data_IF_598007581820
#
_entry.id   IF_598007581820
#
_cell.length_a   1.000
_cell.length_b   1.000
_cell.length_c   1.000
_cell.angle_alpha   90.00
_cell.angle_beta   90.00
_cell.angle_gamma   90.00
#
_symmetry.space_group_name_H-M   'P 1'
#
loop_
_entity.id
_entity.type
_entity.pdbx_description
1 polymer ?
#
# COMPACT_ATOMS: atom_id res chain seq x y z
N UNK A 1 -22.23 -51.41 23.45
CA UNK A 1 -21.91 -50.50 22.46
C UNK A 1 -22.13 -48.96 22.78
N UNK A 2 -21.39 -47.72 23.05
CA UNK A 2 -21.15 -46.61 23.85
C UNK A 2 -20.81 -45.59 22.33
N UNK A 3 -22.26 -45.20 22.05
CA UNK A 3 -21.85 -44.32 21.23
C UNK A 3 -21.78 -42.94 21.26
N UNK A 4 -20.30 -42.65 21.29
CA UNK A 4 -19.52 -41.12 21.84
C UNK A 4 -20.38 -40.76 20.97
N UNK A 5 -20.75 -38.83 21.14
CA UNK A 5 -21.58 -38.49 20.53
C UNK A 5 -20.42 -37.11 20.54
N UNK A 6 -19.71 -36.90 19.05
CA UNK A 6 -18.57 -35.88 18.91
C UNK A 6 -19.47 -34.48 19.58
N UNK A 7 -18.64 -33.83 20.09
CA UNK A 7 -19.47 -32.42 20.98
C UNK A 7 -18.05 -31.67 19.82
N UNK A 8 -19.13 -31.35 18.91
CA UNK A 8 -18.66 -29.73 18.60
C UNK A 8 -18.37 -28.77 19.34
N UNK A 9 -17.20 -28.71 19.59
CA UNK A 9 -16.67 -27.41 20.30
C UNK A 9 -16.85 -26.16 19.77
N UNK A 10 -17.87 -25.51 19.85
CA UNK A 10 -18.09 -23.91 19.14
C UNK A 10 -17.48 -22.86 20.00
N UNK A 11 -15.88 -23.00 19.27
CA UNK A 11 -15.25 -21.77 20.02
C UNK A 11 -16.06 -20.42 19.72
N UNK A 12 -15.92 -19.73 20.61
CA UNK A 12 -16.59 -18.68 20.42
C UNK A 12 -15.99 -17.50 19.59
N UNK A 13 -16.79 -17.30 18.21
CA UNK A 13 -15.82 -16.46 16.96
C UNK A 13 -15.75 -15.00 17.70
N UNK A 14 -14.49 -14.60 17.82
CA UNK A 14 -14.55 -13.14 18.08
C UNK A 14 -14.61 -12.40 17.07
N UNK A 15 -16.43 -11.84 17.43
CA UNK A 15 -16.77 -10.81 15.62
C UNK A 15 -15.01 -10.06 15.01
N UNK A 16 -14.95 -10.42 14.13
CA UNK A 16 -13.90 -9.90 13.24
C UNK A 16 -14.32 -8.43 13.05
N UNK A 17 -14.08 -7.17 13.67
CA UNK A 17 -14.26 -6.06 13.29
C UNK A 17 -13.58 -5.64 11.84
N UNK A 18 -13.91 -6.17 10.89
CA UNK A 18 -12.87 -6.02 9.65
C UNK A 18 -13.45 -4.61 8.88
N UNK A 19 -12.91 -3.69 9.48
CA UNK A 19 -12.93 -2.65 7.95
C UNK A 19 -12.97 -3.09 6.63
N UNK A 20 -13.65 -2.82 5.65
CA UNK A 20 -13.14 -3.60 4.42
C UNK A 20 -12.13 -2.62 3.71
N UNK A 21 -10.87 -3.72 3.34
CA UNK A 21 -9.82 -2.98 3.02
C UNK A 21 -10.50 -1.89 1.87
N UNK A 22 -11.13 -1.98 1.35
CA UNK A 22 -11.98 -1.28 -0.05
C UNK A 22 -11.93 0.52 0.67
N UNK A 23 -12.20 0.60 1.78
CA UNK A 23 -12.30 2.08 2.02
C UNK A 23 -11.57 2.20 3.87
N UNK A 24 -10.32 1.55 3.66
CA UNK A 24 -9.31 2.01 4.45
C UNK A 24 -8.31 3.39 3.86
N UNK A 25 -8.82 4.31 4.67
CA UNK A 25 -7.88 5.92 4.47
C UNK A 25 -6.05 5.58 4.39
N UNK A 26 -5.34 5.64 4.03
CA UNK A 26 -4.34 4.73 3.83
C UNK A 26 -3.08 6.19 4.13
N UNK A 27 -2.69 6.20 4.99
CA UNK A 27 -1.95 7.49 5.48
C UNK A 27 -0.78 6.92 5.30
N UNK A 28 0.43 7.67 4.14
CA UNK A 28 2.07 7.15 3.93
C UNK A 28 2.67 6.73 5.20
N UNK A 29 2.17 8.21 6.22
CA UNK A 29 3.05 8.31 7.33
C UNK A 29 3.26 6.68 8.66
N UNK A 30 2.06 6.19 8.58
CA UNK A 30 2.18 5.21 9.23
C UNK A 30 2.94 4.09 8.86
N UNK A 31 2.81 3.94 7.09
CA UNK A 31 3.23 3.17 6.87
C UNK A 31 4.90 3.17 6.64
N UNK A 32 5.27 4.04 6.48
CA UNK A 32 6.90 4.10 6.37
C UNK A 32 7.36 3.66 7.66
N UNK A 33 6.93 3.85 9.02
CA UNK A 33 7.09 3.16 10.20
C UNK A 33 6.90 1.76 10.10
N UNK A 34 6.57 0.95 9.58
CA UNK A 34 6.25 -0.50 9.31
C UNK A 34 7.65 -1.29 9.02
N UNK A 35 7.94 -2.11 9.65
CA UNK A 35 9.28 -2.95 8.97
C UNK A 35 8.41 -3.86 8.20
N UNK A 36 7.90 -3.67 7.30
CA UNK A 36 7.35 -4.09 6.09
C UNK A 36 7.62 -3.24 5.06
N UNK A 37 7.61 -1.73 5.28
CA UNK A 37 8.22 -0.80 4.54
C UNK A 37 9.45 -1.14 3.62
N UNK A 38 10.32 -1.69 4.33
CA UNK A 38 11.42 -1.63 3.46
C UNK A 38 11.60 -2.81 2.55
N UNK A 39 11.31 -3.86 2.82
CA UNK A 39 10.20 -4.61 1.94
C UNK A 39 9.60 -4.76 0.59
N UNK A 40 8.50 -3.45 0.62
CA UNK A 40 7.69 -2.90 0.02
C UNK A 40 8.55 -2.40 -1.03
N UNK A 41 9.25 -0.95 -0.36
CA UNK A 41 10.39 -0.56 -1.40
C UNK A 41 11.28 -1.14 -2.18
N UNK A 42 11.72 -2.58 -1.78
CA UNK A 42 12.77 -2.67 -2.24
C UNK A 42 12.03 -3.66 -3.50
N UNK A 43 10.55 -4.22 -3.28
CA UNK A 43 10.06 -4.88 -4.34
C UNK A 43 9.37 -4.25 -5.07
N UNK A 44 9.36 -2.88 -4.95
CA UNK A 44 8.74 -2.08 -5.96
C UNK A 44 10.17 -1.46 -6.80
N UNK A 45 11.29 -1.39 -6.38
CA UNK A 45 12.40 -1.11 -7.14
C UNK A 45 12.84 -1.46 -8.04
N UNK A 46 12.61 -3.17 -7.82
CA UNK A 46 12.75 -4.14 -8.93
C UNK A 46 12.15 -4.24 -10.12
N UNK A 47 10.98 -3.56 -10.06
CA UNK A 47 10.41 -2.98 -11.27
C UNK A 47 11.46 -2.58 -12.29
N UNK A 48 11.43 -3.40 -13.56
CA UNK A 48 11.91 -2.83 -14.45
C UNK A 48 11.70 -1.51 -14.97
N UNK A 49 10.55 -0.80 -14.94
CA UNK A 49 9.74 0.16 -15.34
C UNK A 49 9.86 1.27 -14.26
N UNK A 50 10.28 0.96 -12.71
CA UNK A 50 10.41 1.73 -11.64
C UNK A 50 11.34 3.58 -12.19
N UNK A 51 12.17 3.39 -12.72
CA UNK A 51 12.55 4.50 -12.67
C UNK A 51 11.96 6.05 -13.87
N UNK A 52 11.31 4.71 -15.17
CA UNK A 52 10.36 5.86 -15.69
C UNK A 52 9.37 6.06 -15.38
N UNK A 53 8.68 4.92 -14.50
CA UNK A 53 7.41 5.64 -13.62
C UNK A 53 7.87 6.66 -12.21
N UNK A 54 8.67 6.55 -11.58
CA UNK A 54 9.32 7.78 -10.60
C UNK A 54 9.75 9.39 -11.55
N UNK A 55 10.30 9.14 -12.39
CA UNK A 55 10.40 10.38 -13.43
C UNK A 55 8.97 11.27 -14.10
N UNK A 56 8.51 10.07 -14.74
CA UNK A 56 7.08 10.24 -15.51
C UNK A 56 6.14 10.96 -14.04
N UNK A 57 6.02 10.90 -12.94
CA UNK A 57 5.53 10.98 -11.73
C UNK A 57 5.70 12.06 -11.32
N UNK A 58 6.91 12.23 -11.10
CA UNK A 58 7.49 13.83 -10.99
C UNK A 58 7.80 15.06 -11.96
N UNK A 59 7.67 14.80 -13.22
CA UNK A 59 7.63 15.60 -14.07
C UNK A 59 6.53 15.68 -14.82
N UNK A 60 5.05 14.90 -14.51
CA UNK A 60 3.99 15.08 -15.16
C UNK A 60 2.81 15.21 -14.12
N UNK A 61 2.85 14.30 -12.97
CA UNK A 61 1.86 13.98 -11.82
C UNK A 61 1.86 14.71 -11.36
N UNK A 62 2.80 14.72 -10.24
CA UNK A 62 2.91 15.87 -9.06
C UNK A 62 3.67 17.29 -9.84
N UNK A 63 3.73 17.56 -10.87
CA UNK A 63 3.77 19.32 -11.20
C UNK A 63 2.43 19.77 -11.82
N UNK A 64 1.35 18.60 -11.51
CA UNK A 64 0.50 19.24 -12.27
C UNK A 64 -0.60 19.17 -10.94
N UNK A 65 -0.55 18.29 -10.22
CA UNK A 65 -1.60 17.83 -8.71
C UNK A 65 -0.48 17.76 -7.89
N UNK A 66 0.43 18.29 -6.65
CA UNK A 66 1.11 18.06 -5.96
C UNK A 66 0.79 17.11 -4.44
N UNK A 67 -0.95 17.16 -4.84
CA UNK A 67 -1.60 16.51 -4.11
C UNK A 67 -2.53 15.65 -4.41
N UNK A 68 -1.85 14.37 -5.26
CA UNK A 68 -2.28 13.28 -5.56
C UNK A 68 -1.63 11.94 -4.41
N UNK A 69 -3.02 11.42 -4.55
CA UNK A 69 -3.26 10.04 -3.46
C UNK A 69 -2.69 9.09 -4.20
N UNK A 70 -1.64 8.02 -3.46
CA UNK A 70 -1.56 6.88 -3.63
C UNK A 70 -2.54 6.20 -4.27
N UNK A 71 -3.70 6.15 -4.00
CA UNK A 71 -4.94 5.40 -5.02
C UNK A 71 -4.73 6.39 -6.42
N UNK A 72 -4.57 7.72 -6.40
CA UNK A 72 -5.25 7.96 -7.48
C UNK A 72 -4.05 7.51 -8.54
N UNK A 73 -2.49 7.89 -7.98
CA UNK A 73 -1.72 7.32 -8.80
C UNK A 73 -1.78 5.92 -9.06
N UNK A 74 -2.05 4.82 -8.41
CA UNK A 74 -1.94 3.32 -8.57
C UNK A 74 -2.91 3.24 -10.32
N UNK A 75 -4.51 3.94 -9.68
CA UNK A 75 -4.91 4.20 -11.47
C UNK A 75 -4.72 4.76 -12.41
N UNK A 76 -3.50 5.61 -12.22
CA UNK A 76 -3.17 6.55 -13.13
C UNK A 76 -2.22 5.80 -13.85
N UNK A 77 -1.73 5.34 -13.20
CA UNK A 77 0.04 4.54 -13.75
C UNK A 77 -0.41 2.79 -14.26
N UNK A 78 -1.90 2.36 -14.04
CA UNK A 78 -2.02 0.77 -13.83
C UNK A 78 -1.08 0.45 -13.28
N UNK A 79 -0.59 0.55 -12.24
CA UNK A 79 0.83 0.16 -10.97
C UNK A 79 -0.60 -0.37 -9.67
N UNK A 80 0.42 -1.34 -9.26
CA UNK A 80 -0.11 -1.53 -7.68
C UNK A 80 0.05 -0.32 -6.75
N UNK A 81 -0.74 -0.35 -5.53
CA UNK A 81 -1.05 1.02 -4.62
C UNK A 81 0.02 0.59 -3.71
N UNK A 82 0.94 -0.22 -3.96
CA UNK A 82 2.16 -0.76 -2.86
C UNK A 82 3.17 0.18 -3.53
N UNK A 83 3.65 -0.34 -4.62
CA UNK A 83 4.16 0.63 -6.06
C UNK A 83 3.97 2.42 -6.08
N UNK A 84 2.72 2.71 -5.88
CA UNK A 84 2.18 4.31 -5.91
C UNK A 84 2.70 4.97 -4.44
N UNK A 85 2.84 3.98 -3.16
CA UNK A 85 2.95 4.43 -2.14
C UNK A 85 4.70 5.04 -1.72
N UNK A 86 5.86 3.76 -2.67
CA UNK A 86 6.89 3.97 -2.35
C UNK A 86 7.40 5.26 -3.20
N UNK A 87 6.59 5.41 -4.85
CA UNK A 87 7.00 6.29 -5.61
C UNK A 87 6.62 7.65 -5.18
N UNK A 88 5.58 7.65 -4.74
CA UNK A 88 5.47 8.93 -3.98
C UNK A 88 6.14 9.59 -2.46
N UNK A 89 6.44 8.80 -2.11
CA UNK A 89 7.58 8.63 -1.10
C UNK A 89 8.96 9.51 -1.64
N UNK A 90 9.07 8.66 -2.60
CA UNK A 90 10.69 9.09 -3.19
C UNK A 90 10.26 10.06 -4.13
N UNK A 91 9.43 10.22 -4.44
CA UNK A 91 9.52 12.25 -5.51
C UNK A 91 9.61 13.29 -4.57
N UNK A 92 8.76 12.78 -3.23
CA UNK A 92 8.81 13.80 -2.66
C UNK A 92 9.56 14.21 -1.73
N UNK A 93 11.07 12.84 -1.03
CA UNK A 93 11.87 13.35 -0.66
C UNK A 93 12.64 14.13 -1.53
N UNK A 94 12.55 14.00 -2.78
CA UNK A 94 13.48 14.72 -3.90
C UNK A 94 13.33 16.21 -3.95
N UNK A 95 12.11 16.58 -3.65
CA UNK A 95 11.62 17.89 -3.91
C UNK A 95 12.09 18.75 -2.90
N UNK A 96 11.97 17.74 -1.24
CA UNK A 96 12.40 18.93 -0.06
C UNK A 96 14.01 18.92 0.33
N UNK A 97 15.10 18.74 -0.85
CA UNK A 97 16.52 18.65 -0.45
C UNK A 97 17.27 19.79 -1.65
N UNK A 98 16.58 20.79 -1.88
CA UNK A 98 16.84 22.10 -2.55
C UNK A 98 17.36 23.03 -1.22
#
# INVERSE_FOLDING_TARGET
>A
METQKDALVSTPQKKRNKKSTRLIEIDLGDFKTHPLWDILTETAQRNPMYAGLLGYTRDHVIAKNPKVTPKELASKLSISLGESLVILDEVTKDNGSS
#
